data_IF_946370151596
#
_entry.id   IF_946370151596
#
_cell.length_a   1.000
_cell.length_b   1.000
_cell.length_c   1.000
_cell.angle_alpha   90.00
_cell.angle_beta   90.00
_cell.angle_gamma   90.00
#
_symmetry.space_group_name_H-M   'P 1'
#
loop_
_entity.id
_entity.type
_entity.pdbx_description
1 polymer ?
#
# COMPACT_ATOMS: atom_id res chain seq x y z
N UNK A 1 -10.42 -26.47 -37.61
CA UNK A 1 -9.08 -27.30 -37.34
C UNK A 1 -8.21 -26.83 -37.46
N UNK A 2 -7.21 -26.17 -37.26
CA UNK A 2 -7.04 -25.47 -36.23
C UNK A 2 -6.25 -24.38 -36.11
N UNK A 3 -6.42 -23.54 -35.26
CA UNK A 3 -5.70 -23.76 -33.95
C UNK A 3 -4.52 -23.22 -33.60
N UNK A 4 -3.99 -21.99 -33.56
CA UNK A 4 -2.81 -21.45 -32.60
C UNK A 4 -3.64 -19.97 -32.02
N UNK A 5 -3.97 -20.00 -30.52
CA UNK A 5 -4.41 -18.86 -29.93
C UNK A 5 -2.59 -18.49 -29.81
N UNK A 6 -2.06 -17.21 -30.52
CA UNK A 6 -0.76 -16.51 -30.07
C UNK A 6 -1.34 -15.60 -28.67
N UNK A 7 -1.45 -16.21 -27.62
CA UNK A 7 -1.27 -15.45 -26.33
C UNK A 7 0.15 -14.92 -25.93
N UNK A 8 0.34 -13.42 -26.15
CA UNK A 8 1.58 -13.01 -25.65
C UNK A 8 0.74 -11.66 -25.40
N UNK A 9 0.11 -11.61 -24.72
CA UNK A 9 -0.22 -10.40 -24.05
C UNK A 9 0.92 -9.86 -23.27
N UNK A 10 1.73 -8.84 -23.24
CA UNK A 10 2.54 -7.79 -22.61
C UNK A 10 2.51 -8.31 -21.38
N UNK A 11 3.42 -9.24 -21.05
CA UNK A 11 3.97 -9.69 -19.66
C UNK A 11 4.51 -8.17 -19.44
N UNK A 12 3.54 -7.35 -18.70
CA UNK A 12 4.09 -5.64 -18.65
C UNK A 12 5.63 -6.17 -17.27
N UNK A 13 6.67 -6.54 -17.54
CA UNK A 13 7.52 -6.48 -16.56
C UNK A 13 7.08 -5.02 -15.78
N UNK A 14 6.85 -5.33 -14.71
CA UNK A 14 6.58 -4.32 -13.80
C UNK A 14 7.72 -4.16 -13.46
N UNK A 15 8.62 -3.34 -14.35
CA UNK A 15 9.84 -2.65 -13.62
C UNK A 15 9.54 -1.89 -12.50
N UNK A 16 9.71 -2.09 -11.22
CA UNK A 16 9.32 -1.20 -10.26
C UNK A 16 10.04 0.95 -10.38
N UNK A 17 9.67 1.37 -10.70
CA UNK A 17 10.67 2.39 -10.40
C UNK A 17 10.68 2.87 -8.93
N UNK A 18 12.01 2.35 -7.97
CA UNK A 18 12.15 3.10 -6.56
C UNK A 18 11.50 4.67 -6.39
N UNK A 19 11.64 5.77 -7.23
CA UNK A 19 11.44 6.77 -7.35
C UNK A 19 9.83 7.19 -7.29
N UNK A 20 9.15 5.71 -7.20
CA UNK A 20 7.71 5.91 -7.40
C UNK A 20 6.67 6.30 -5.89
N UNK A 21 7.81 5.49 -5.25
CA UNK A 21 7.63 5.27 -4.00
C UNK A 21 7.95 6.74 -2.86
N UNK A 22 9.30 7.50 -3.40
CA UNK A 22 10.03 8.02 -3.03
C UNK A 22 9.11 9.54 -2.88
N UNK A 23 8.18 9.86 -3.42
CA UNK A 23 7.79 11.15 -3.04
C UNK A 23 7.09 10.94 -1.64
N UNK A 24 6.86 12.35 -1.20
CA UNK A 24 6.02 12.50 0.17
C UNK A 24 4.30 12.28 -0.08
N UNK A 25 4.41 11.15 0.61
CA UNK A 25 3.11 10.18 0.24
C UNK A 25 2.59 10.06 1.52
N UNK A 26 3.56 10.63 2.47
CA UNK A 26 2.87 10.97 4.46
C UNK A 26 1.51 11.87 4.57
N UNK A 27 1.61 12.54 3.61
CA UNK A 27 0.31 13.55 4.06
C UNK A 27 0.60 14.13 5.21
N UNK A 28 0.07 15.65 5.43
CA UNK A 28 -0.22 16.54 6.41
C UNK A 28 -0.77 15.51 7.50
N UNK A 29 -0.47 16.11 8.91
CA UNK A 29 -0.86 15.59 9.80
C UNK A 29 -2.78 15.67 9.80
N UNK A 30 -3.06 16.68 9.26
CA UNK A 30 -4.53 16.48 8.88
C UNK A 30 -5.01 15.45 7.96
N UNK A 31 -4.76 15.40 7.32
CA UNK A 31 -4.65 14.22 5.96
C UNK A 31 -4.93 12.66 6.62
N UNK A 32 -4.04 12.60 7.55
CA UNK A 32 -3.20 11.47 8.26
C UNK A 32 -4.57 11.59 9.50
N UNK A 33 -5.23 12.20 10.00
CA UNK A 33 -5.91 12.26 11.07
C UNK A 33 -7.37 12.09 10.59
N UNK A 34 -7.87 12.38 9.55
CA UNK A 34 -8.89 12.86 8.76
C UNK A 34 -9.19 11.19 8.42
N UNK A 35 -8.44 10.90 7.51
CA UNK A 35 -8.45 9.23 6.85
C UNK A 35 -8.33 8.15 7.95
N UNK A 36 -7.77 8.76 9.13
CA UNK A 36 -7.62 7.55 10.32
C UNK A 36 -9.64 7.60 11.03
N UNK A 37 -9.92 8.89 10.93
CA UNK A 37 -11.83 8.84 11.17
C UNK A 37 -12.54 8.40 10.30
N UNK A 38 -12.20 8.58 9.00
CA UNK A 38 -12.79 7.91 8.21
C UNK A 38 -12.97 6.29 7.91
N UNK A 39 -11.86 5.44 8.09
CA UNK A 39 -11.47 4.22 8.50
C UNK A 39 -12.49 3.61 10.02
N UNK A 40 -11.73 4.31 11.00
CA UNK A 40 -12.63 3.96 11.92
C UNK A 40 -14.76 4.26 11.99
N UNK A 41 -15.13 5.44 11.39
CA UNK A 41 -16.16 5.37 10.63
C UNK A 41 -16.71 3.91 10.34
N UNK A 42 -16.06 4.19 9.04
CA UNK A 42 -16.49 2.81 8.40
C UNK A 42 -16.16 1.69 8.64
N UNK A 43 -15.09 1.15 9.95
CA UNK A 43 -15.16 -0.40 10.80
C UNK A 43 -16.26 -0.13 11.66
N UNK A 44 -16.83 1.09 11.77
CA UNK A 44 -17.96 1.00 12.95
C UNK A 44 -18.73 0.78 12.37
N UNK A 45 -19.46 1.28 11.39
CA UNK A 45 -20.48 1.38 10.42
C UNK A 45 -20.75 -0.01 9.71
N UNK A 46 -19.58 -0.74 9.94
CA UNK A 46 -19.72 -2.39 9.47
C UNK A 46 -19.71 -3.45 10.98
N UNK A 47 -19.75 -2.75 11.89
CA UNK A 47 -19.23 -3.55 13.34
C UNK A 47 -18.17 -4.54 13.02
N UNK A 48 -17.34 -3.66 12.70
CA UNK A 48 -15.85 -4.18 12.79
C UNK A 48 -14.93 -3.59 13.55
N UNK A 49 -14.01 -4.18 14.60
CA UNK A 49 -13.28 -3.41 15.32
C UNK A 49 -11.87 -2.88 14.29
N UNK A 50 -11.85 -1.80 14.57
CA UNK A 50 -10.76 -0.72 14.08
C UNK A 50 -9.57 -1.07 15.61
N UNK A 51 -8.08 -2.03 15.27
CA UNK A 51 -7.36 -1.21 15.87
C UNK A 51 -6.11 -0.79 15.33
N UNK A 52 -6.01 0.55 15.48
CA UNK A 52 -4.75 0.87 14.37
C UNK A 52 -3.50 0.56 14.71
N UNK A 53 -2.99 0.19 13.32
CA UNK A 53 -1.77 -1.01 13.38
C UNK A 53 -0.90 -0.49 13.50
N UNK A 54 -0.04 -1.00 14.24
CA UNK A 54 1.74 -0.74 14.47
C UNK A 54 3.09 -0.96 13.88
N UNK A 55 3.94 -0.07 13.39
CA UNK A 55 5.15 -0.93 12.40
C UNK A 55 6.34 -0.16 13.07
N UNK A 56 6.93 -1.28 13.52
CA UNK A 56 8.26 -1.14 14.74
C UNK A 56 7.86 -1.03 16.23
N UNK A 57 6.58 -0.88 16.12
CA UNK A 57 5.69 -0.39 18.29
C UNK A 57 5.47 0.99 17.85
N UNK A 58 5.67 1.60 16.43
CA UNK A 58 5.38 3.19 16.23
C UNK A 58 4.10 2.95 15.41
N UNK A 59 2.94 4.43 15.85
CA UNK A 59 1.92 4.56 15.22
C UNK A 59 1.96 4.13 13.31
N UNK A 60 1.58 3.27 12.35
CA UNK A 60 1.21 3.37 11.07
C UNK A 60 0.97 4.37 10.33
N UNK A 61 1.47 5.16 9.80
CA UNK A 61 0.92 6.06 8.65
C UNK A 61 -0.10 5.14 8.12
N UNK A 62 -1.54 4.73 8.36
CA UNK A 62 -2.42 4.22 7.21
C UNK A 62 -2.45 4.66 5.65
N UNK A 63 -2.11 6.11 6.01
CA UNK A 63 -3.00 7.04 4.67
C UNK A 63 -1.67 6.53 3.33
N UNK A 64 -0.74 6.86 4.07
CA UNK A 64 0.37 6.82 3.40
C UNK A 64 0.58 4.63 2.96
N UNK A 65 0.07 4.41 3.81
CA UNK A 65 -0.04 2.62 3.02
C UNK A 65 -0.72 2.21 1.67
N UNK A 66 -1.94 3.11 2.17
CA UNK A 66 -3.29 3.18 1.38
C UNK A 66 -2.44 3.85 0.04
N UNK A 67 -2.30 4.58 -0.05
CA UNK A 67 -1.53 5.96 -1.09
C UNK A 67 -0.81 4.70 -2.19
N UNK A 68 0.63 4.17 -1.31
CA UNK A 68 1.00 3.08 -1.90
C UNK A 68 0.69 1.79 -2.28
N UNK A 69 0.13 1.69 -1.47
CA UNK A 69 -0.64 0.43 -2.54
C UNK A 69 -1.86 0.49 -3.72
N UNK A 70 -2.24 1.28 -3.79
CA UNK A 70 -3.79 1.77 -4.23
C UNK A 70 -2.25 2.27 -5.51
N UNK A 71 -1.27 2.76 -5.84
CA UNK A 71 -0.70 2.84 -6.92
C UNK A 71 0.29 2.19 -7.23
N UNK A 72 0.40 0.97 -6.85
CA UNK A 72 1.04 -0.11 -7.00
C UNK A 72 0.01 -1.07 -7.76
N UNK A 73 -1.17 -0.07 -7.95
CA UNK A 73 -2.18 -1.75 -8.26
C UNK A 73 -2.96 -2.18 -7.21
N UNK A 74 -3.44 -2.14 -6.23
CA UNK A 74 -3.51 -2.25 -4.99
C UNK A 74 -3.68 -3.92 -4.30
N UNK A 75 -4.01 -4.13 -3.37
CA UNK A 75 -3.84 -5.29 -2.55
C UNK A 75 -3.24 -6.51 -3.56
N UNK A 76 -3.92 -6.59 -4.31
CA UNK A 76 -3.66 -7.98 -5.24
C UNK A 76 -2.51 -7.72 -6.06
N UNK A 77 -2.38 -6.74 -6.43
CA UNK A 77 -0.95 -6.53 -7.22
C UNK A 77 0.31 -6.91 -6.54
N UNK A 78 -0.19 -6.12 -5.58
CA UNK A 78 0.89 -5.71 -4.32
C UNK A 78 1.19 -7.02 -3.55
N UNK A 79 0.18 -8.36 -3.72
CA UNK A 79 0.32 -9.73 -3.04
C UNK A 79 1.26 -10.70 -3.68
N UNK A 80 0.64 -10.75 -5.37
CA UNK A 80 1.07 -11.61 -6.50
C UNK A 80 2.33 -11.20 -7.14
N UNK A 81 2.65 -9.88 -6.66
CA UNK A 81 3.72 -9.53 -7.47
C UNK A 81 4.90 -9.25 -6.33
N UNK A 82 4.07 -9.53 -4.67
CA UNK A 82 5.53 -9.49 -3.52
C UNK A 82 6.12 -8.32 -3.45
N UNK A 83 5.35 -7.44 -3.23
CA UNK A 83 5.94 -5.59 -3.68
C UNK A 83 5.54 -5.61 -2.00
N UNK A 84 5.09 -6.33 -0.95
CA UNK A 84 5.38 -5.95 0.42
C UNK A 84 6.58 -5.69 1.47
N UNK A 85 7.93 -6.39 0.58
CA UNK A 85 8.83 -5.95 1.11
C UNK A 85 9.15 -4.47 0.93
N UNK A 86 8.57 -4.10 -0.18
CA UNK A 86 9.35 -2.76 -1.11
C UNK A 86 8.27 -1.45 -0.49
N UNK A 87 7.32 -1.57 -0.36
CA UNK A 87 6.23 -1.19 0.30
C UNK A 87 6.68 -0.38 1.59
N UNK A 88 7.24 -2.16 2.25
CA UNK A 88 7.82 -1.83 4.33
C UNK A 88 8.86 -0.89 4.18
N UNK A 89 10.01 -1.14 2.80
CA UNK A 89 11.01 -0.33 2.82
C UNK A 89 10.64 1.79 2.62
N UNK A 90 9.89 1.50 2.48
CA UNK A 90 9.46 2.90 2.11
C UNK A 90 8.90 3.67 3.31
N UNK A 91 8.32 2.84 3.87
CA UNK A 91 8.25 3.33 6.27
C UNK A 91 9.50 3.20 6.49
N UNK A 92 10.31 4.42 6.66
CA UNK A 92 11.37 4.48 7.35
C UNK A 92 11.72 3.82 8.66
N UNK A 93 12.36 3.09 8.55
CA UNK A 93 12.72 2.09 10.01
C UNK A 93 13.33 3.17 10.95
N UNK A 94 12.83 2.95 12.11
CA UNK A 94 13.07 3.51 13.39
C UNK A 94 14.59 3.14 13.62
N UNK A 95 14.95 4.79 13.78
CA UNK A 95 16.65 4.69 13.97
C UNK A 95 16.93 3.73 15.14
N UNK A 96 17.52 2.22 14.95
CA UNK A 96 17.78 1.58 15.80
C UNK A 96 19.13 2.23 16.66
N UNK A 97 18.85 2.04 18.11
CA UNK A 97 19.62 3.02 19.08
C UNK A 97 21.00 2.24 19.21
#
# INVERSE_FOLDING_TARGET
MDGDASGDGPIHSFSFDPDFLAGDNDGSEEEQADFMKELEKFHKERSLEFKPPKFYGEGLNCLKLWRDVTRLGGYDQVTICKLWRQVGESFKRPKSI
#
